data_IF_107729361340
#
_entry.id   IF_107729361340
#
_cell.length_a   1.000
_cell.length_b   1.000
_cell.length_c   1.000
_cell.angle_alpha   90.00
_cell.angle_beta   90.00
_cell.angle_gamma   90.00
#
_symmetry.space_group_name_H-M   'P 1'
#
loop_
_entity.id
_entity.type
_entity.pdbx_description
1 polymer ?
#
# COMPACT_ATOMS: atom_id res chain seq x y z
N UNK A 1 -17.39 3.42 -11.22
CA UNK A 1 -16.82 2.23 -10.80
C UNK A 1 -15.53 2.00 -10.97
N UNK A 2 -14.61 1.82 -11.80
CA UNK A 2 -12.96 1.93 -12.44
C UNK A 2 -12.31 2.30 -11.40
N UNK A 3 -12.68 3.53 -11.01
CA UNK A 3 -11.53 4.60 -9.89
C UNK A 3 -11.73 3.95 -8.77
N UNK A 4 -13.44 3.68 -8.27
CA UNK A 4 -13.41 2.96 -7.06
C UNK A 4 -13.05 1.96 -6.38
N UNK A 5 -12.82 0.89 -7.73
CA UNK A 5 -12.19 -0.60 -7.47
C UNK A 5 -10.32 0.02 -7.41
N UNK A 6 -9.70 0.82 -7.99
CA UNK A 6 -7.97 0.93 -7.52
C UNK A 6 -8.17 1.90 -6.11
N UNK A 7 -8.76 2.87 -5.98
CA UNK A 7 -8.94 3.49 -4.44
C UNK A 7 -9.16 2.38 -3.64
N UNK A 8 -9.99 1.84 -3.68
CA UNK A 8 -9.88 0.44 -2.78
C UNK A 8 -9.52 -0.47 -2.56
N UNK A 9 -8.68 -1.21 -3.40
CA UNK A 9 -7.04 -2.09 -3.73
C UNK A 9 -6.25 -1.68 -3.17
N UNK A 10 -5.72 0.50 -3.22
CA UNK A 10 -5.02 1.08 -2.29
C UNK A 10 -4.82 0.88 -1.06
N UNK A 11 -6.17 1.45 -0.68
CA UNK A 11 -6.40 1.47 0.95
C UNK A 11 -6.61 -0.22 1.57
N UNK A 12 -6.58 -0.87 0.76
CA UNK A 12 -6.24 -2.24 1.09
C UNK A 12 -5.02 -2.73 1.51
N UNK A 13 -4.00 -2.11 0.17
CA UNK A 13 -3.18 -2.47 0.16
C UNK A 13 -2.29 -2.17 1.56
N UNK A 14 -2.68 -0.31 1.82
CA UNK A 14 -2.26 0.37 3.04
C UNK A 14 -2.19 -0.13 4.30
N UNK A 15 -3.64 -0.88 4.71
CA UNK A 15 -3.97 -1.67 6.01
C UNK A 15 -3.34 -3.22 5.94
N UNK A 16 -2.94 -3.30 4.93
CA UNK A 16 -2.17 -4.66 4.81
C UNK A 16 -1.07 -4.59 4.87
N UNK A 17 -0.02 -3.95 4.98
CA UNK A 17 1.21 -3.25 5.41
C UNK A 17 0.89 -2.79 6.82
N UNK A 18 0.06 -1.96 7.40
CA UNK A 18 0.02 -1.67 8.58
C UNK A 18 -0.21 -2.98 9.18
N UNK A 19 -0.97 -3.55 9.30
CA UNK A 19 -1.17 -5.19 9.92
C UNK A 19 0.36 -6.39 9.88
N UNK A 20 0.94 -5.81 9.04
CA UNK A 20 2.22 -6.72 8.36
C UNK A 20 3.21 -5.53 9.75
N UNK A 21 3.51 -4.72 9.97
CA UNK A 21 3.95 -4.08 10.70
C UNK A 21 3.53 -4.29 12.31
N UNK A 22 2.13 -3.94 12.64
CA UNK A 22 2.12 -4.38 13.77
C UNK A 22 2.38 -6.08 14.28
N UNK A 23 1.99 -6.95 12.81
CA UNK A 23 2.58 -8.31 13.35
C UNK A 23 3.74 -8.31 13.71
N UNK A 24 4.68 -7.53 13.30
CA UNK A 24 6.26 -7.15 13.42
C UNK A 24 6.66 -7.03 14.87
N UNK A 25 5.91 -5.76 15.18
CA UNK A 25 6.41 -5.11 16.76
C UNK A 25 5.92 -6.25 17.45
N UNK A 26 4.58 -6.93 17.08
CA UNK A 26 4.14 -7.80 18.70
C UNK A 26 4.73 -8.90 18.57
N UNK A 27 6.04 -9.40 18.08
CA UNK A 27 6.61 -10.66 17.73
C UNK A 27 6.28 -11.34 19.30
N UNK A 28 6.72 -10.67 20.39
CA UNK A 28 6.89 -11.20 21.71
C UNK A 28 5.31 -11.69 22.10
N UNK A 29 4.22 -11.40 21.03
CA UNK A 29 3.36 -11.80 22.03
C UNK A 29 2.60 -12.71 20.76
N UNK A 30 2.86 -14.08 20.54
CA UNK A 30 2.09 -14.93 19.10
C UNK A 30 0.85 -14.96 18.97
N UNK A 31 0.13 -14.72 20.12
CA UNK A 31 -1.60 -14.87 19.74
C UNK A 31 -1.69 -13.35 18.84
N UNK A 32 -0.80 -12.36 19.43
CA UNK A 32 -1.13 -10.56 18.70
C UNK A 32 -0.73 -10.90 17.32
N UNK A 33 0.73 -11.22 17.19
CA UNK A 33 1.18 -11.53 15.86
C UNK A 33 0.65 -12.01 14.87
N UNK A 34 0.21 -13.38 14.94
CA UNK A 34 -0.63 -14.43 13.85
C UNK A 34 -2.08 -13.21 13.88
N UNK A 35 -3.06 -12.94 15.35
CA UNK A 35 -4.02 -11.90 14.76
C UNK A 35 -3.67 -10.89 13.54
N UNK A 36 -3.00 -10.23 13.75
CA UNK A 36 -2.15 -8.57 13.36
C UNK A 36 -1.88 -9.51 11.28
N UNK A 37 -1.22 -10.72 11.65
CA UNK A 37 -0.69 -11.08 10.13
C UNK A 37 -1.99 -11.64 9.33
N UNK A 38 -3.06 -12.42 10.43
CA UNK A 38 -4.56 -12.42 9.65
C UNK A 38 -4.96 -11.49 8.85
N UNK A 39 -5.28 -10.48 9.93
CA UNK A 39 -6.07 -9.10 9.02
C UNK A 39 -5.31 -8.59 8.40
N UNK A 40 -3.79 -8.61 7.92
CA UNK A 40 -3.52 -8.13 6.84
C UNK A 40 -3.27 -8.95 5.87
N UNK A 41 -3.49 -10.44 5.83
CA UNK A 41 -3.55 -10.77 4.84
C UNK A 41 -4.83 -10.93 4.32
N UNK A 42 -6.17 -10.68 5.02
CA UNK A 42 -7.35 -10.42 4.48
C UNK A 42 -7.66 -9.69 3.90
N UNK A 43 -6.59 -7.96 4.21
CA UNK A 43 -7.05 -7.36 3.60
C UNK A 43 -5.94 -7.22 2.26
N UNK A 44 -4.97 -8.10 2.34
CA UNK A 44 -4.01 -8.25 1.09
C UNK A 44 -4.80 -9.03 0.02
N UNK A 45 -5.78 -9.97 0.56
CA UNK A 45 -6.62 -10.84 -0.38
C UNK A 45 -7.79 -9.57 -1.29
N UNK A 46 -8.07 -9.10 -0.45
CA UNK A 46 -9.70 -7.75 -0.54
C UNK A 46 -8.44 -7.01 -1.90
N UNK A 47 -7.35 -6.77 -1.90
CA UNK A 47 -6.36 -5.57 -3.03
C UNK A 47 -6.18 -5.96 -3.79
N UNK A 48 -5.83 -7.90 -3.82
CA UNK A 48 -5.46 -8.10 -5.05
C UNK A 48 -6.77 -8.47 -5.81
N UNK A 49 -7.76 -9.58 -5.40
CA UNK A 49 -9.36 -8.95 -6.00
C UNK A 49 -9.58 -7.62 -6.45
N UNK A 50 -9.50 -6.84 -6.13
CA UNK A 50 -9.95 -5.38 -6.50
C UNK A 50 -9.26 -4.73 -7.54
N UNK A 51 -7.92 -5.48 -7.22
CA UNK A 51 -7.03 -4.57 -8.70
C UNK A 51 -6.83 -5.72 -9.55
N UNK A 52 -6.68 -6.96 -10.07
CA UNK A 52 -7.40 -7.49 -10.66
C UNK A 52 -8.66 -7.58 -11.43
N UNK A 53 -9.47 -7.14 -10.32
CA UNK A 53 -10.95 -6.73 -11.06
C UNK A 53 -10.42 -5.02 -11.84
N UNK A 54 -9.84 -4.56 -11.50
CA UNK A 54 -9.50 -2.94 -11.87
C UNK A 54 -8.90 -3.02 -13.65
N UNK A 55 -8.08 -4.06 -13.57
CA UNK A 55 -7.51 -4.91 -14.76
C UNK A 55 -8.52 -5.01 -16.26
N UNK A 56 -9.51 -5.18 -15.73
CA UNK A 56 -10.89 -5.55 -16.80
C UNK A 56 -11.53 -4.42 -17.87
N UNK A 57 -10.98 -3.28 -16.82
CA UNK A 57 -11.59 -1.64 -17.06
C UNK A 57 -10.71 -0.69 -17.68
N UNK A 58 -9.16 -0.95 -17.06
CA UNK A 58 -7.94 -0.04 -17.56
C UNK A 58 -6.36 -1.13 -17.66
N UNK A 59 -5.75 -0.50 -18.48
CA UNK A 59 -4.58 -1.49 -18.75
C UNK A 59 -3.93 -1.27 -17.82
N UNK A 60 -3.14 -2.58 -17.64
CA UNK A 60 -2.17 -2.96 -16.77
C UNK A 60 -1.30 -1.72 -16.59
N UNK A 61 -0.52 -1.08 -17.45
CA UNK A 61 0.77 -0.09 -17.19
C UNK A 61 -0.28 1.04 -16.19
N UNK A 62 -1.61 1.56 -16.94
CA UNK A 62 -1.99 2.85 -15.83
C UNK A 62 -2.25 2.41 -14.55
N UNK A 63 -3.38 1.12 -14.24
CA UNK A 63 -3.61 0.68 -13.34
C UNK A 63 -2.46 0.56 -12.19
N UNK A 64 -0.97 -0.47 -12.76
CA UNK A 64 -0.19 -0.32 -11.86
C UNK A 64 0.63 1.07 -11.53
N UNK A 65 0.44 1.56 -12.21
CA UNK A 65 1.20 3.17 -11.91
C UNK A 65 0.21 3.54 -10.68
N UNK A 66 -0.68 3.90 -11.08
CA UNK A 66 -1.81 4.79 -9.74
C UNK A 66 -1.74 3.68 -8.82
N UNK A 67 -1.93 2.37 -8.72
CA UNK A 67 -1.91 1.92 -7.59
C UNK A 67 -0.23 1.71 -6.38
N UNK A 68 0.90 1.60 -7.61
CA UNK A 68 2.13 1.34 -6.45
C UNK A 68 2.40 2.71 -6.38
N UNK A 69 1.94 4.30 -7.28
CA UNK A 69 2.41 5.20 -6.55
C UNK A 69 1.80 6.14 -5.55
N UNK A 70 0.21 5.61 -5.35
CA UNK A 70 -0.58 6.18 -4.21
C UNK A 70 -0.55 5.27 -3.16
N UNK A 71 -0.17 3.84 -3.32
CA UNK A 71 0.19 3.07 -1.88
C UNK A 71 1.47 3.58 -1.81
N UNK A 72 2.60 3.86 -2.35
CA UNK A 72 3.59 4.43 -1.29
C UNK A 72 3.55 6.00 -1.13
N UNK A 73 2.95 6.39 -1.58
CA UNK A 73 2.52 8.11 -0.49
C UNK A 73 1.67 7.81 0.56
N UNK A 74 0.85 6.61 0.46
CA UNK A 74 -0.10 6.15 1.57
C UNK A 74 0.74 5.49 2.78
N UNK A 75 1.35 5.22 2.57
CA UNK A 75 2.40 4.60 3.63
C UNK A 75 3.34 5.29 3.71
N UNK A 76 4.04 5.97 3.27
CA UNK A 76 4.76 7.32 3.62
C UNK A 76 3.88 7.77 4.59
N UNK A 77 2.62 8.17 4.71
CA UNK A 77 1.73 9.38 5.58
C UNK A 77 1.48 8.14 6.79
N UNK A 78 1.30 7.20 6.49
CA UNK A 78 0.99 5.99 7.58
C UNK A 78 2.34 5.90 8.16
N UNK A 79 3.55 6.22 7.86
CA UNK A 79 4.93 5.74 8.62
C UNK A 79 4.76 6.82 9.55
N UNK A 80 4.62 8.17 8.83
CA UNK A 80 4.79 9.25 9.59
C UNK A 80 3.90 9.23 10.63
N UNK A 81 2.26 9.25 10.38
CA UNK A 81 1.44 9.77 10.82
C UNK A 81 1.09 8.95 12.15
N UNK A 82 0.90 7.75 11.65
CA UNK A 82 0.71 6.32 12.60
C UNK A 82 1.48 5.76 13.44
N UNK A 83 3.09 5.64 12.81
CA UNK A 83 3.79 5.15 13.96
C UNK A 83 5.35 5.76 13.72
N UNK A 84 4.67 7.19 13.80
CA UNK A 84 5.96 8.59 14.08
C UNK A 84 6.79 7.87 13.96
N UNK A 85 7.41 7.27 12.50
CA UNK A 85 8.90 7.29 11.79
C UNK A 85 9.81 8.28 11.46
N UNK A 86 11.06 8.29 11.80
CA UNK A 86 11.44 9.59 10.98
C UNK A 86 11.71 10.09 9.53
N UNK A 87 11.26 10.73 9.36
CA UNK A 87 11.54 10.83 7.73
C UNK A 87 12.22 11.98 7.35
N UNK A 88 13.81 11.42 6.93
CA UNK A 88 15.14 12.28 6.40
C UNK A 88 14.56 12.98 5.25
N UNK A 89 15.09 14.11 5.09
CA UNK A 89 14.64 14.96 3.18
C UNK A 89 15.52 13.66 1.92
N UNK A 90 16.14 12.92 3.02
CA UNK A 90 16.70 11.44 1.70
C UNK A 90 14.97 10.79 1.52
N UNK A 91 14.73 10.21 2.13
CA UNK A 91 13.36 9.30 1.83
C UNK A 91 12.54 10.05 1.23
N UNK A 92 11.72 11.40 1.65
CA UNK A 92 11.45 12.35 0.95
C UNK A 92 11.76 12.16 -0.68
N UNK A 93 12.92 12.32 -0.84
CA UNK A 93 13.56 12.44 -2.23
C UNK A 93 13.24 11.27 -2.87
N UNK A 94 14.08 10.23 -2.63
CA UNK A 94 13.68 8.77 -2.77
C UNK A 94 11.95 8.39 -3.18
N UNK A 95 10.73 8.70 -2.23
CA UNK A 95 9.68 8.46 -2.62
C UNK A 95 8.88 9.34 -4.05
N UNK A 96 9.71 10.86 -3.83
CA UNK A 96 9.32 11.33 -4.89
C UNK A 96 9.73 10.78 -6.50
N UNK A 97 11.04 10.43 -6.32
CA UNK A 97 11.80 9.56 -7.34
C UNK A 97 11.13 8.55 -8.04
N UNK A 98 10.39 7.72 -6.74
CA UNK A 98 9.73 6.71 -7.04
C UNK A 98 8.09 7.30 -7.90
N UNK A 99 7.47 7.91 -7.05
CA UNK A 99 6.35 8.44 -7.24
C UNK A 99 6.54 9.10 -9.19
N UNK A 100 7.56 9.79 -9.23
CA UNK A 100 8.11 10.35 -10.77
C UNK A 100 8.41 9.06 -11.74
N UNK A 101 9.12 8.33 -11.26
CA UNK A 101 9.41 7.29 -12.32
C UNK A 101 8.24 5.94 -12.23
N UNK A 102 7.20 6.00 -11.35
CA UNK A 102 6.13 5.58 -11.83
C UNK A 102 5.51 6.09 -13.27
N UNK A 103 4.89 7.88 -12.31
CA UNK A 103 4.25 8.66 -13.68
C UNK A 103 4.77 8.51 -15.10
N UNK A 104 6.11 8.45 -15.11
CA UNK A 104 6.65 8.13 -16.52
C UNK A 104 6.46 6.93 -17.22
N UNK A 105 6.44 5.87 -16.16
CA UNK A 105 5.96 4.25 -17.04
C UNK A 105 4.42 4.39 -17.51
N UNK A 106 3.82 5.47 -17.15
CA UNK A 106 2.48 5.80 -17.70
C UNK A 106 2.14 6.65 -18.93
N UNK A 107 2.75 7.25 -19.43
CA UNK A 107 2.74 8.03 -20.87
C UNK A 107 3.50 7.37 -21.97
#
# INVERSE_FOLDING_TARGET
MKMLLISGAIIANVLTNIGFKYSAINDAIPAKKWGYLAVGLVFGLINSVLFAESLRFISLQVASTVFFSLTIVGLYAVAVFWFNEPVTMLKLAGAFVVTVGVIMMSI
#
